data_IF_653983923279
#
_entry.id   IF_653983923279
#
_cell.length_a   1.000
_cell.length_b   1.000
_cell.length_c   1.000
_cell.angle_alpha   90.00
_cell.angle_beta   90.00
_cell.angle_gamma   90.00
#
_symmetry.space_group_name_H-M   'P 1'
#
loop_
_entity.id
_entity.type
_entity.pdbx_description
1 polymer ?
#
# COMPACT_ATOMS: atom_id res chain seq x y z
N UNK A 1 39.40 24.64 51.86
CA UNK A 1 39.97 23.73 50.70
C UNK A 1 39.29 22.12 50.68
N UNK A 2 38.96 21.61 51.94
CA UNK A 2 38.59 20.12 51.48
C UNK A 2 37.25 20.25 51.97
N UNK A 3 36.30 20.79 52.76
CA UNK A 3 34.55 21.00 52.65
C UNK A 3 33.93 21.23 51.87
N UNK A 4 34.63 22.15 50.97
CA UNK A 4 33.53 22.75 50.27
C UNK A 4 33.59 22.51 48.52
N UNK A 5 34.75 21.48 48.47
CA UNK A 5 34.89 20.27 47.24
C UNK A 5 34.02 19.47 47.52
N UNK A 6 33.85 18.74 48.99
CA UNK A 6 32.97 17.53 49.41
C UNK A 6 31.60 17.92 48.84
N UNK A 7 31.30 19.23 49.78
CA UNK A 7 29.80 19.80 49.36
C UNK A 7 29.18 19.85 48.28
N UNK A 8 30.44 20.20 46.81
CA UNK A 8 29.99 20.03 45.45
C UNK A 8 29.95 19.18 44.77
N UNK A 9 30.57 17.77 44.90
CA UNK A 9 30.45 16.61 44.76
C UNK A 9 29.36 15.89 45.30
N UNK A 10 29.31 15.98 46.19
CA UNK A 10 28.12 15.40 47.00
C UNK A 10 26.40 16.23 46.49
N UNK A 11 26.19 17.53 46.33
CA UNK A 11 25.34 18.33 45.27
C UNK A 11 25.26 17.65 44.14
N UNK A 12 26.53 17.29 43.55
CA UNK A 12 26.29 16.96 41.70
C UNK A 12 25.80 15.55 42.16
N UNK A 13 26.44 14.36 43.00
CA UNK A 13 25.72 13.26 43.52
C UNK A 13 24.05 13.04 43.31
N UNK A 14 23.83 14.14 44.15
CA UNK A 14 22.37 14.08 44.62
C UNK A 14 21.33 14.53 43.07
N UNK A 15 22.45 15.70 42.49
CA UNK A 15 21.36 15.83 41.62
C UNK A 15 21.41 14.75 40.24
N UNK A 16 22.12 14.11 40.17
CA UNK A 16 22.30 12.75 39.07
C UNK A 16 21.99 11.46 39.58
N UNK A 17 21.63 11.66 40.61
CA UNK A 17 20.95 10.37 41.68
C UNK A 17 19.63 9.92 40.65
N UNK A 18 18.43 11.01 40.41
CA UNK A 18 17.04 10.56 39.71
C UNK A 18 17.82 10.51 38.35
N UNK A 19 18.69 10.56 37.36
CA UNK A 19 18.96 10.22 36.09
C UNK A 19 19.14 8.86 36.09
N UNK A 20 20.01 8.24 36.85
CA UNK A 20 19.98 6.51 36.87
C UNK A 20 19.25 5.69 37.22
N UNK A 21 18.31 6.10 37.68
CA UNK A 21 16.73 5.56 38.18
C UNK A 21 15.86 5.31 36.87
N UNK A 22 15.91 6.53 36.27
CA UNK A 22 15.15 6.84 35.49
C UNK A 22 15.21 5.70 33.83
N UNK A 23 16.63 5.28 33.72
CA UNK A 23 17.13 4.35 32.59
C UNK A 23 16.32 3.50 32.43
N UNK A 24 16.89 2.77 33.82
CA UNK A 24 15.83 1.23 33.68
C UNK A 24 14.59 1.29 33.74
N UNK A 25 13.64 2.03 34.00
CA UNK A 25 12.28 2.70 33.75
C UNK A 25 11.94 2.81 32.44
N UNK A 26 12.52 3.55 31.54
CA UNK A 26 12.41 3.93 30.42
C UNK A 26 12.50 2.22 29.53
N UNK A 27 13.36 1.64 29.46
CA UNK A 27 13.53 0.31 28.65
C UNK A 27 12.56 -0.49 28.38
N UNK A 28 12.05 -1.42 29.84
CA UNK A 28 10.67 -0.93 30.46
C UNK A 28 9.64 -0.39 29.26
N UNK A 29 9.20 0.75 29.62
CA UNK A 29 8.13 1.97 28.94
C UNK A 29 8.19 1.76 27.93
N UNK A 30 9.10 1.51 26.76
CA UNK A 30 9.57 1.56 25.36
C UNK A 30 8.91 0.19 24.91
N UNK A 31 8.95 -1.20 25.89
CA UNK A 31 8.42 -1.97 25.05
C UNK A 31 6.77 -2.02 25.10
N UNK A 32 5.74 -1.21 26.23
CA UNK A 32 4.46 -1.12 26.72
C UNK A 32 4.09 -0.53 25.98
N UNK A 33 4.56 0.79 25.68
CA UNK A 33 3.88 2.04 25.70
C UNK A 33 4.74 3.44 24.46
N UNK A 34 5.25 3.22 23.07
CA UNK A 34 5.94 3.89 22.60
C UNK A 34 6.13 5.19 22.38
N UNK A 35 4.80 5.79 22.82
CA UNK A 35 4.15 7.11 22.69
C UNK A 35 4.54 7.86 23.97
N UNK A 36 4.56 7.22 24.95
CA UNK A 36 4.91 7.85 26.12
C UNK A 36 6.17 7.65 26.57
N UNK A 37 7.05 6.83 26.20
CA UNK A 37 8.60 7.11 25.97
C UNK A 37 8.83 8.11 25.26
N UNK A 38 8.12 8.43 23.93
CA UNK A 38 9.05 9.64 23.40
C UNK A 38 8.98 10.95 24.40
N UNK A 39 7.99 11.14 24.68
CA UNK A 39 7.54 12.35 26.07
C UNK A 39 8.82 11.81 27.17
N UNK A 40 8.76 11.03 27.85
CA UNK A 40 9.63 10.90 28.56
C UNK A 40 11.05 11.11 28.37
N UNK A 41 11.92 10.59 26.76
CA UNK A 41 13.11 11.44 26.39
C UNK A 41 13.16 12.87 26.61
N UNK A 42 12.06 13.04 25.88
CA UNK A 42 11.80 14.51 25.84
C UNK A 42 11.54 15.45 27.09
N UNK A 43 11.17 14.23 28.37
CA UNK A 43 11.38 15.29 29.55
C UNK A 43 12.83 15.09 30.11
N UNK A 44 13.90 14.17 29.83
CA UNK A 44 15.28 13.70 29.87
C UNK A 44 16.20 14.65 29.52
N UNK A 45 16.08 15.15 28.44
CA UNK A 45 16.33 15.84 27.37
C UNK A 45 16.28 17.46 27.73
N UNK A 46 15.61 17.72 28.08
CA UNK A 46 15.06 19.21 28.73
C UNK A 46 15.64 19.05 30.23
N UNK A 47 15.55 18.28 30.52
CA UNK A 47 16.46 17.96 32.60
C UNK A 47 17.74 18.43 32.42
N UNK A 48 18.15 17.58 31.63
CA UNK A 48 19.09 17.56 30.63
C UNK A 48 20.03 18.32 30.31
N UNK A 49 19.37 19.37 29.44
CA UNK A 49 20.09 20.45 28.99
C UNK A 49 19.81 22.01 30.51
N UNK A 50 18.87 22.00 31.26
CA UNK A 50 18.53 23.06 32.31
C UNK A 50 20.04 22.35 33.39
N UNK A 51 20.27 21.25 33.54
CA UNK A 51 21.12 20.62 34.44
C UNK A 51 22.78 21.30 33.81
N UNK A 52 22.90 21.15 32.31
CA UNK A 52 23.98 21.95 31.47
C UNK A 52 24.10 23.07 31.79
N UNK A 53 22.93 23.78 31.44
CA UNK A 53 23.01 25.18 31.70
C UNK A 53 23.32 26.10 33.35
N UNK A 54 23.04 24.86 34.18
CA UNK A 54 23.92 25.39 35.95
C UNK A 54 25.49 25.02 35.69
N UNK A 55 25.37 24.23 35.32
CA UNK A 55 27.05 23.47 35.17
C UNK A 55 27.64 24.67 34.27
N UNK A 56 27.37 25.06 33.14
CA UNK A 56 27.97 25.76 32.44
C UNK A 56 28.42 27.57 33.22
N UNK A 57 27.60 27.71 34.31
CA UNK A 57 28.01 28.72 35.52
C UNK A 57 29.40 28.38 35.90
N UNK A 58 29.50 27.58 36.23
CA UNK A 58 30.44 27.23 37.04
C UNK A 58 32.51 26.26 35.97
N UNK A 59 32.25 26.95 34.66
CA UNK A 59 33.01 26.07 33.73
C UNK A 59 33.43 27.14 33.50
N UNK A 60 34.99 27.02 33.04
CA UNK A 60 35.92 27.92 31.79
C UNK A 60 35.21 28.08 30.54
N UNK A 61 35.93 29.05 30.03
CA UNK A 61 35.00 29.40 28.81
C UNK A 61 34.72 28.18 27.35
N UNK A 62 36.26 27.51 27.41
CA UNK A 62 36.69 26.26 26.68
C UNK A 62 35.92 24.93 26.84
N UNK A 63 35.64 24.97 28.52
CA UNK A 63 34.73 23.45 28.27
C UNK A 63 33.12 23.72 28.80
N UNK A 64 32.81 25.46 28.59
CA UNK A 64 31.84 25.56 28.45
C UNK A 64 31.16 24.94 26.80
N UNK A 65 32.40 25.76 26.44
CA UNK A 65 31.69 25.50 24.52
C UNK A 65 31.42 24.08 24.12
N UNK A 66 32.91 23.59 24.74
CA UNK A 66 32.74 21.96 24.82
C UNK A 66 30.96 21.26 24.96
N UNK A 67 30.79 21.85 25.99
CA UNK A 67 29.42 20.88 26.87
C UNK A 67 28.57 21.38 25.91
N UNK A 68 28.32 22.28 25.97
CA UNK A 68 27.61 23.45 24.55
C UNK A 68 27.42 22.32 23.13
N UNK A 69 28.45 22.27 22.47
CA UNK A 69 28.22 21.72 21.28
C UNK A 69 27.92 20.31 21.85
N UNK A 70 28.36 19.65 22.91
CA UNK A 70 27.84 17.86 22.91
C UNK A 70 26.67 17.98 23.26
N UNK A 71 25.78 19.02 23.90
CA UNK A 71 24.22 18.92 24.49
C UNK A 71 23.50 19.51 22.81
N UNK A 72 24.06 19.88 21.91
CA UNK A 72 23.40 20.38 20.73
C UNK A 72 23.56 19.33 19.89
N UNK A 73 24.64 18.73 20.11
CA UNK A 73 24.68 17.54 18.85
C UNK A 73 24.49 16.51 18.81
N UNK A 74 23.90 15.96 20.71
CA UNK A 74 22.83 14.82 21.28
C UNK A 74 21.55 15.11 20.75
N UNK A 75 21.17 16.65 20.63
CA UNK A 75 19.76 17.34 20.32
C UNK A 75 19.41 17.15 18.81
N UNK A 76 20.43 17.14 18.32
CA UNK A 76 20.09 16.82 16.58
C UNK A 76 20.03 15.61 16.79
N UNK A 77 21.27 14.64 17.12
CA UNK A 77 20.74 12.99 17.11
C UNK A 77 19.28 12.96 17.67
N UNK A 78 19.06 13.36 18.28
CA UNK A 78 17.41 12.95 18.72
C UNK A 78 16.47 13.30 18.09
N UNK A 79 16.25 14.60 17.63
CA UNK A 79 15.72 14.87 16.62
C UNK A 79 15.60 14.54 14.85
N UNK A 80 16.97 14.05 14.52
CA UNK A 80 17.19 14.01 13.33
C UNK A 80 17.40 12.45 13.36
N UNK A 81 17.28 11.37 14.01
CA UNK A 81 17.73 10.13 13.82
C UNK A 81 16.59 9.59 14.97
N UNK A 82 16.58 9.74 16.20
CA UNK A 82 15.70 8.90 17.13
C UNK A 82 14.11 9.28 16.84
N UNK A 83 13.53 10.12 16.70
CA UNK A 83 12.72 10.56 16.62
C UNK A 83 11.94 10.20 15.22
N UNK A 84 12.77 10.58 14.07
CA UNK A 84 12.40 9.89 12.63
C UNK A 84 11.98 7.88 13.14
N UNK A 85 13.11 7.70 13.34
CA UNK A 85 12.71 6.17 13.50
C UNK A 85 12.07 5.28 14.27
N UNK A 86 11.35 6.18 15.09
CA UNK A 86 9.86 5.88 16.08
C UNK A 86 8.89 5.82 15.28
N UNK A 87 9.02 6.56 14.39
CA UNK A 87 7.75 7.45 13.49
C UNK A 87 7.83 5.91 11.84
N UNK A 88 9.17 5.50 11.42
CA UNK A 88 9.69 4.51 9.99
C UNK A 88 9.10 3.57 11.09
N UNK A 89 9.50 3.14 12.23
CA UNK A 89 9.08 1.57 12.49
C UNK A 89 7.40 1.36 13.38
N UNK A 90 6.52 2.58 13.22
CA UNK A 90 5.65 2.08 13.34
C UNK A 90 4.99 2.13 11.83
N UNK A 91 5.66 2.69 10.93
CA UNK A 91 4.83 2.44 8.86
C UNK A 91 5.27 1.13 8.57
N UNK A 92 5.50 -0.03 9.54
CA UNK A 92 5.83 -1.01 8.74
C UNK A 92 7.03 -1.13 8.26
N UNK A 93 7.56 -2.85 7.48
CA UNK A 93 8.60 -2.97 6.58
C UNK A 93 7.46 -3.33 4.93
N UNK A 94 7.86 -2.92 3.81
CA UNK A 94 7.27 -3.43 2.36
C UNK A 94 7.20 -5.10 2.71
N UNK A 95 7.97 -5.58 3.24
CA UNK A 95 8.30 -7.15 3.73
C UNK A 95 7.69 -7.37 5.00
N UNK A 96 6.02 -7.82 5.08
CA UNK A 96 5.28 -7.75 6.36
C UNK A 96 5.52 -9.70 6.17
N UNK A 97 5.13 -10.10 7.43
CA UNK A 97 5.21 -12.01 7.81
C UNK A 97 4.49 -11.81 6.78
N UNK A 98 3.37 -12.21 6.35
CA UNK A 98 2.56 -12.40 5.45
C UNK A 98 3.20 -12.48 4.05
N UNK A 99 3.58 -11.60 3.40
CA UNK A 99 4.86 -11.33 2.32
C UNK A 99 5.89 -12.63 2.78
N UNK A 100 6.51 -12.55 3.91
CA UNK A 100 7.95 -13.34 3.86
C UNK A 100 7.65 -14.97 3.88
N UNK A 101 6.30 -14.89 4.43
CA UNK A 101 5.61 -16.48 4.56
C UNK A 101 5.31 -16.91 2.48
N UNK A 102 4.40 -15.85 2.18
CA UNK A 102 3.99 -16.42 0.90
C UNK A 102 5.08 -16.70 0.09
N UNK A 103 6.53 -15.82 -0.15
CA UNK A 103 7.73 -16.15 -0.91
C UNK A 103 8.35 -17.18 -0.03
N UNK A 104 8.62 -17.50 0.86
CA UNK A 104 8.61 -18.73 1.06
C UNK A 104 8.32 -20.21 0.92
N UNK A 105 7.14 -19.83 1.07
CA UNK A 105 5.61 -20.77 0.64
C UNK A 105 6.22 -21.12 -1.26
N UNK A 106 6.65 -19.96 -1.95
CA UNK A 106 6.79 -20.11 -3.68
C UNK A 106 7.76 -20.45 -3.61
N UNK A 107 8.56 -20.40 -3.07
CA UNK A 107 10.15 -20.61 -3.15
C UNK A 107 10.02 -22.56 -2.93
N UNK A 108 9.10 -22.92 -1.47
CA UNK A 108 9.23 -24.40 -1.53
C UNK A 108 8.14 -25.17 -2.05
N UNK A 109 6.89 -24.49 -3.36
CA UNK A 109 6.10 -25.37 -3.54
C UNK A 109 5.23 -25.49 -4.74
N UNK A 110 6.29 -23.78 -5.63
CA UNK A 110 6.25 -23.84 -6.97
C UNK A 110 7.45 -24.23 -8.08
N UNK A 111 7.20 -24.59 -8.97
CA UNK A 111 8.23 -25.39 -9.96
C UNK A 111 9.61 -23.91 -10.26
N UNK A 112 11.07 -23.99 -10.12
CA UNK A 112 12.50 -23.44 -9.85
C UNK A 112 11.62 -22.23 -10.98
N UNK A 113 11.79 -23.28 -12.25
CA UNK A 113 11.65 -22.23 -13.72
C UNK A 113 10.25 -21.58 -13.92
N UNK A 114 9.25 -21.30 -13.00
CA UNK A 114 8.34 -20.82 -13.07
C UNK A 114 8.09 -18.86 -12.76
N UNK A 115 7.42 -18.03 -13.54
CA UNK A 115 7.72 -17.09 -13.67
C UNK A 115 6.29 -16.72 -12.98
N UNK A 116 6.82 -15.72 -11.63
CA UNK A 116 5.45 -14.81 -10.92
C UNK A 116 5.30 -13.61 -11.46
N UNK A 117 4.14 -13.41 -11.83
CA UNK A 117 3.52 -11.82 -12.45
C UNK A 117 3.07 -11.46 -10.97
N UNK A 118 3.34 -10.29 -10.99
CA UNK A 118 2.69 -8.91 -10.57
C UNK A 118 3.26 -7.58 -10.69
N UNK A 119 2.89 -6.87 -9.77
CA UNK A 119 3.74 -5.32 -10.55
C UNK A 119 5.32 -5.44 -10.07
N UNK A 120 5.69 -4.34 -10.02
CA UNK A 120 7.62 -4.11 -10.02
C UNK A 120 7.95 -4.61 -8.89
N UNK A 121 7.35 -3.92 -7.91
CA UNK A 121 7.64 -3.35 -6.48
C UNK A 121 8.04 -4.57 -5.62
N UNK A 122 7.38 -5.75 -5.46
CA UNK A 122 8.15 -7.14 -4.73
C UNK A 122 9.06 -8.07 -5.44
N UNK A 123 9.21 -7.27 -6.85
CA UNK A 123 10.18 -8.03 -7.94
C UNK A 123 11.47 -8.50 -7.43
N UNK A 124 12.02 -7.75 -6.39
CA UNK A 124 13.10 -8.15 -5.87
C UNK A 124 13.46 -9.17 -4.83
N UNK A 125 12.14 -8.84 -4.17
CA UNK A 125 11.81 -10.35 -2.86
C UNK A 125 11.55 -11.26 -3.37
N UNK A 126 10.77 -11.54 -4.82
CA UNK A 126 10.05 -12.62 -5.67
C UNK A 126 11.48 -13.24 -5.88
N UNK A 127 12.35 -12.70 -6.25
CA UNK A 127 13.59 -13.03 -7.00
C UNK A 127 15.02 -13.84 -5.78
N UNK A 128 14.54 -12.82 -4.78
CA UNK A 128 15.41 -12.90 -3.45
C UNK A 128 15.24 -14.31 -2.99
N UNK A 129 14.22 -14.37 -1.98
CA UNK A 129 13.58 -15.36 -1.21
C UNK A 129 12.11 -16.04 -1.98
N UNK A 130 11.45 -15.91 -2.93
CA UNK A 130 10.86 -16.66 -3.91
C UNK A 130 11.59 -17.69 -4.69
N UNK A 131 12.99 -17.28 -5.11
CA UNK A 131 13.73 -17.76 -6.16
C UNK A 131 13.18 -18.04 -7.48
N UNK A 132 11.83 -17.66 -7.65
CA UNK A 132 11.36 -17.50 -8.90
C UNK A 132 11.88 -16.20 -9.79
N UNK A 133 11.19 -16.53 -11.16
CA UNK A 133 11.52 -15.46 -11.65
C UNK A 133 10.14 -14.30 -11.98
N UNK A 134 10.78 -13.14 -12.24
CA UNK A 134 9.43 -12.35 -12.49
C UNK A 134 9.25 -11.48 -13.74
N UNK A 135 8.82 -11.15 -14.45
CA UNK A 135 7.97 -10.22 -15.40
C UNK A 135 8.99 -9.11 -15.43
N UNK A 136 9.35 -8.50 -14.01
CA UNK A 136 9.82 -6.54 -14.11
C UNK A 136 10.00 -6.92 -12.96
N UNK A 137 10.87 -5.95 -12.38
CA UNK A 137 11.37 -5.54 -10.99
C UNK A 137 11.62 -3.78 -11.25
N UNK A 138 12.38 -3.55 -10.16
CA UNK A 138 12.49 -2.37 -9.91
C UNK A 138 14.05 -1.64 -10.62
N UNK A 139 14.47 -2.47 -11.57
CA UNK A 139 15.84 -2.41 -12.06
C UNK A 139 15.22 -2.87 -13.33
N UNK A 140 14.05 -3.15 -13.76
CA UNK A 140 13.60 -3.47 -14.65
C UNK A 140 11.92 -2.90 -15.32
N UNK A 141 12.25 -1.92 -15.01
CA UNK A 141 11.00 -0.96 -15.01
C UNK A 141 10.62 -0.47 -16.55
N UNK A 142 11.72 0.14 -17.39
CA UNK A 142 11.74 0.74 -18.62
C UNK A 142 12.24 -0.74 -19.50
N UNK A 143 12.34 -1.95 -19.29
CA UNK A 143 12.25 -2.61 -20.25
C UNK A 143 11.72 -3.30 -21.16
N UNK A 144 11.63 -3.68 -22.42
CA UNK A 144 11.01 -4.36 -22.86
C UNK A 144 11.09 -5.32 -23.25
N UNK A 145 9.95 -6.13 -23.99
CA UNK A 145 9.51 -7.45 -24.30
C UNK A 145 9.36 -7.79 -25.45
N UNK A 146 10.17 -8.68 -25.90
CA UNK A 146 10.56 -9.02 -27.62
C UNK A 146 9.91 -10.71 -27.44
N UNK A 147 8.98 -10.79 -28.60
CA UNK A 147 8.57 -12.28 -28.90
C UNK A 147 8.41 -12.05 -30.52
N UNK A 148 8.84 -13.46 -30.63
CA UNK A 148 8.43 -13.78 -32.23
C UNK A 148 7.00 -14.15 -32.92
N UNK A 149 6.94 -12.67 -33.43
CA UNK A 149 5.50 -12.60 -33.46
C UNK A 149 5.30 -11.70 -34.80
N UNK A 150 4.73 -12.74 -36.14
CA UNK A 150 4.18 -11.43 -37.67
C UNK A 150 3.41 -10.67 -37.83
N UNK A 151 3.82 -9.08 -37.73
CA UNK A 151 2.71 -8.42 -38.12
C UNK A 151 2.74 -7.25 -39.05
N UNK A 152 2.15 -6.42 -39.27
CA UNK A 152 2.73 -5.10 -40.33
C UNK A 152 3.66 -4.04 -39.62
N UNK A 153 4.95 -4.28 -40.25
CA UNK A 153 5.84 -3.28 -39.27
C UNK A 153 5.25 -1.92 -39.01
N UNK A 154 5.81 -1.46 -37.83
CA UNK A 154 5.30 -0.17 -37.22
C UNK A 154 4.93 -0.47 -35.89
N UNK A 155 4.80 1.07 -35.25
CA UNK A 155 3.70 1.41 -34.33
C UNK A 155 2.24 1.11 -34.05
N UNK A 156 1.83 0.59 -33.41
CA UNK A 156 0.58 0.46 -33.27
C UNK A 156 -0.45 0.32 -31.36
N UNK A 157 -1.34 0.99 -31.57
CA UNK A 157 -1.62 1.20 -30.02
C UNK A 157 -3.18 0.23 -30.46
N UNK A 158 -3.36 -0.69 -29.57
CA UNK A 158 -4.59 -1.59 -29.20
C UNK A 158 -5.09 -1.43 -27.87
N UNK A 159 -6.43 -0.93 -28.92
CA UNK A 159 -7.57 -0.32 -27.69
C UNK A 159 -8.54 -1.47 -27.61
N UNK A 160 -8.36 -1.45 -25.94
CA UNK A 160 -8.48 -2.47 -25.48
C UNK A 160 -10.13 -1.88 -24.28
N UNK A 161 -11.25 -2.87 -23.48
CA UNK A 161 -12.10 -2.11 -22.37
C UNK A 161 -10.92 -1.02 -21.77
N UNK A 162 -12.40 -0.56 -20.62
CA UNK A 162 -11.54 0.73 -19.91
C UNK A 162 -10.79 1.79 -19.91
N UNK A 163 -10.17 1.78 -21.20
CA UNK A 163 -9.65 2.92 -22.02
C UNK A 163 -8.09 2.67 -22.42
N UNK A 164 -8.19 1.04 -22.10
CA UNK A 164 -6.39 0.64 -22.07
C UNK A 164 -6.59 1.28 -23.71
N UNK A 165 -4.68 1.08 -24.00
CA UNK A 165 -4.14 1.89 -25.00
C UNK A 165 -2.78 0.84 -24.97
N UNK A 166 -3.24 -0.57 -25.40
CA UNK A 166 -1.42 -0.84 -24.83
C UNK A 166 -0.55 -0.86 -26.70
N UNK A 167 0.76 -0.37 -26.26
CA UNK A 167 1.24 0.13 -27.37
C UNK A 167 2.24 -1.38 -27.94
N UNK A 168 2.27 -1.60 -29.08
CA UNK A 168 3.04 -2.66 -29.60
C UNK A 168 3.72 -2.06 -30.77
N UNK A 169 4.95 -2.58 -30.72
CA UNK A 169 5.88 -2.27 -32.41
C UNK A 169 5.89 -3.33 -32.74
N UNK A 170 5.84 -4.28 -34.04
CA UNK A 170 6.11 -4.77 -34.97
C UNK A 170 7.48 -4.34 -35.45
N UNK A 171 8.16 -5.17 -36.24
CA UNK A 171 9.43 -5.06 -36.22
C UNK A 171 10.46 -6.10 -37.01
N UNK A 172 10.57 -6.32 -38.51
CA UNK A 172 11.38 -7.67 -38.87
C UNK A 172 10.90 -9.35 -38.75
N UNK A 173 9.51 -9.29 -38.25
CA UNK A 173 8.75 -10.67 -37.22
C UNK A 173 9.01 -10.64 -35.99
N UNK A 174 9.40 -9.61 -35.40
CA UNK A 174 9.21 -9.19 -33.56
C UNK A 174 8.18 -8.41 -33.35
N UNK A 175 7.83 -9.36 -32.57
CA UNK A 175 6.31 -7.71 -31.53
C UNK A 175 7.19 -7.59 -30.01
N UNK A 176 7.34 -6.63 -29.86
CA UNK A 176 7.84 -5.64 -28.67
C UNK A 176 6.48 -4.53 -28.15
N UNK A 177 6.60 -5.20 -26.97
CA UNK A 177 5.93 -4.39 -25.87
C UNK A 177 6.65 -4.06 -24.84
N UNK A 178 5.98 -2.90 -23.76
CA UNK A 178 6.93 -2.78 -22.45
C UNK A 178 6.18 -3.30 -21.74
N UNK A 179 7.05 -4.52 -20.32
CA UNK A 179 6.69 -4.52 -19.87
C UNK A 179 5.70 -3.92 -18.67
N UNK A 180 5.86 -2.91 -18.07
CA UNK A 180 4.85 -2.16 -17.11
C UNK A 180 3.93 -2.15 -17.84
N UNK A 181 3.58 -1.90 -19.12
CA UNK A 181 2.40 -1.52 -19.66
C UNK A 181 1.63 -3.10 -19.67
N UNK A 182 2.59 -4.29 -20.25
CA UNK A 182 1.72 -5.69 -20.22
C UNK A 182 1.30 -5.95 -18.69
N UNK A 183 1.87 -5.83 -17.82
CA UNK A 183 1.21 -5.80 -16.36
C UNK A 183 0.05 -4.71 -15.74
N UNK A 184 0.67 -3.92 -16.06
CA UNK A 184 -0.82 -2.67 -16.04
C UNK A 184 -1.91 -3.37 -16.52
N UNK A 185 -1.94 -3.65 -17.93
CA UNK A 185 -2.92 -4.08 -18.75
C UNK A 185 -3.59 -5.44 -18.22
N UNK A 186 -2.95 -5.97 -17.59
CA UNK A 186 -3.31 -7.72 -16.94
C UNK A 186 -3.62 -7.07 -15.71
N UNK A 187 -3.42 -6.07 -15.12
CA UNK A 187 -4.47 -5.72 -13.44
C UNK A 187 -5.59 -4.97 -14.21
N UNK A 188 -5.64 -4.27 -15.07
CA UNK A 188 -6.83 -3.39 -15.67
C UNK A 188 -8.35 -3.84 -16.19
N UNK A 189 -7.44 -4.66 -17.32
CA UNK A 189 -8.84 -5.25 -18.06
C UNK A 189 -9.93 -5.99 -17.33
N UNK A 190 -11.33 -6.23 -17.84
CA UNK A 190 -11.93 -6.81 -17.50
C UNK A 190 -11.84 -8.12 -18.57
N UNK A 191 -11.40 -8.27 -19.63
CA UNK A 191 -10.89 -9.43 -20.51
C UNK A 191 -10.01 -10.17 -19.41
N UNK A 192 -10.64 -11.74 -19.47
CA UNK A 192 -9.66 -12.30 -18.68
C UNK A 192 -8.48 -13.23 -19.82
N UNK A 193 -8.99 -13.70 -20.90
CA UNK A 193 -8.62 -13.97 -22.05
C UNK A 193 -7.13 -12.99 -21.99
N UNK A 194 -7.17 -11.84 -22.73
CA UNK A 194 -6.45 -10.57 -22.66
C UNK A 194 -5.09 -10.87 -21.75
N UNK A 195 -5.84 -10.68 -20.48
CA UNK A 195 -4.28 -10.92 -19.18
C UNK A 195 -3.99 -12.26 -19.35
N UNK A 196 -4.38 -13.70 -19.86
CA UNK A 196 -3.61 -15.09 -20.22
C UNK A 196 -3.11 -14.40 -21.50
N UNK A 197 -3.26 -14.31 -22.45
CA UNK A 197 -2.35 -13.50 -23.78
C UNK A 197 -1.27 -13.02 -23.71
N UNK A 198 -1.32 -12.19 -22.66
CA UNK A 198 -0.48 -11.56 -22.03
C UNK A 198 0.66 -11.83 -21.30
N UNK A 199 -0.06 -12.39 -20.53
CA UNK A 199 0.87 -13.65 -19.51
C UNK A 199 1.65 -15.26 -20.05
N UNK A 200 1.06 -15.93 -20.99
CA UNK A 200 1.78 -16.84 -21.59
C UNK A 200 2.91 -16.64 -22.60
N UNK A 201 3.38 -15.44 -22.65
CA UNK A 201 4.51 -14.81 -23.43
C UNK A 201 5.49 -15.15 -22.54
N UNK A 202 5.29 -14.44 -21.36
CA UNK A 202 6.32 -14.57 -20.23
C UNK A 202 6.30 -16.09 -19.27
N UNK A 203 6.23 -17.06 -19.96
CA UNK A 203 6.64 -18.50 -19.42
C UNK A 203 7.95 -18.79 -19.75
N UNK A 204 8.80 -19.29 -18.80
CA UNK A 204 9.96 -20.29 -19.52
C UNK A 204 9.93 -21.13 -20.40
N UNK A 205 10.62 -21.80 -21.25
CA UNK A 205 10.81 -22.59 -21.69
C UNK A 205 11.09 -23.79 -20.56
N UNK A 206 10.00 -24.86 -20.66
CA UNK A 206 9.92 -26.44 -20.00
C UNK A 206 9.20 -25.79 -18.63
N UNK A 207 8.33 -25.00 -18.52
CA UNK A 207 7.47 -24.22 -17.59
C UNK A 207 6.08 -24.26 -18.21
N UNK A 208 4.86 -25.03 -17.75
CA UNK A 208 3.38 -25.13 -18.34
C UNK A 208 3.17 -23.87 -17.20
N UNK A 209 3.45 -23.98 -15.80
CA UNK A 209 3.10 -23.00 -14.87
C UNK A 209 2.97 -21.58 -15.28
N UNK A 210 2.62 -20.43 -14.98
CA UNK A 210 2.53 -18.80 -14.38
C UNK A 210 1.74 -18.62 -13.21
N UNK A 211 2.23 -17.74 -12.30
CA UNK A 211 1.77 -17.51 -10.83
C UNK A 211 1.39 -16.13 -11.30
N UNK A 212 0.65 -15.77 -10.61
CA UNK A 212 -0.03 -14.12 -10.17
C UNK A 212 -0.28 -13.64 -8.90
N UNK A 213 0.84 -12.66 -8.90
CA UNK A 213 0.67 -12.06 -7.35
C UNK A 213 -0.72 -10.66 -7.49
N UNK A 214 -2.22 -10.89 -6.79
CA UNK A 214 -2.66 -9.78 -6.25
C UNK A 214 -2.15 -9.75 -4.77
N UNK A 215 -1.56 -8.07 -4.58
CA UNK A 215 -1.45 -7.79 -2.94
C UNK A 215 -2.31 -6.54 -2.88
N UNK A 216 -2.34 -5.89 -1.32
CA UNK A 216 -3.03 -5.16 -1.28
C UNK A 216 -2.53 -3.67 -1.41
N UNK A 217 -1.14 -3.80 -1.48
CA UNK A 217 -0.43 -2.49 -1.71
C UNK A 217 -0.23 -2.04 -3.05
N UNK A 218 -1.33 -2.61 -4.06
CA UNK A 218 -1.49 -2.47 -5.46
C UNK A 218 -3.08 -1.64 -5.34
N UNK A 219 -3.99 -1.53 -4.14
CA UNK A 219 -5.17 -0.84 -4.02
C UNK A 219 -4.44 0.70 -4.01
N UNK A 220 -3.72 1.08 -3.60
CA UNK A 220 -2.99 1.98 -2.90
C UNK A 220 -1.93 2.83 -4.39
N UNK A 221 -1.41 1.74 -4.96
CA UNK A 221 -0.60 2.04 -6.08
C UNK A 221 -1.72 2.12 -7.79
N UNK A 222 -2.69 1.81 -7.25
CA UNK A 222 -3.87 1.88 -8.96
C UNK A 222 -3.59 3.33 -9.54
N UNK A 223 -3.49 4.55 -9.05
CA UNK A 223 -3.80 5.44 -10.11
C UNK A 223 -2.07 5.21 -10.99
N UNK A 224 -1.06 4.61 -10.12
CA UNK A 224 -0.22 4.25 -11.97
C UNK A 224 -0.33 2.77 -12.65
N UNK A 225 -0.34 1.88 -12.38
CA UNK A 225 -1.24 1.22 -12.78
C UNK A 225 -2.42 1.34 -13.92
N UNK A 226 -3.24 1.66 -13.58
CA UNK A 226 -3.87 2.69 -14.66
C UNK A 226 -3.63 3.74 -15.49
N UNK A 227 -2.67 4.36 -15.32
CA UNK A 227 -2.23 5.04 -15.68
C UNK A 227 -1.41 5.07 -16.75
N UNK A 228 -0.33 3.61 -16.77
CA UNK A 228 0.20 2.95 -17.45
C UNK A 228 -0.52 1.83 -18.23
N UNK A 229 -1.28 1.42 -18.07
CA UNK A 229 -2.13 0.88 -18.88
C UNK A 229 -3.29 1.66 -19.78
N UNK A 230 -3.72 2.65 -19.64
CA UNK A 230 -4.36 3.96 -20.01
C UNK A 230 -3.28 4.92 -20.92
N UNK A 231 -2.01 4.73 -21.29
CA UNK A 231 -0.93 5.04 -21.79
C UNK A 231 -0.98 5.67 -23.31
N UNK A 232 -1.50 6.65 -23.92
CA UNK A 232 -0.66 6.48 -25.54
C UNK A 232 -0.55 8.04 -25.71
N UNK A 233 0.97 8.16 -27.14
CA UNK A 233 1.37 9.18 -27.14
C UNK A 233 0.60 9.97 -27.86
N UNK A 234 -0.71 10.18 -28.00
CA UNK A 234 -1.34 10.89 -28.54
C UNK A 234 -2.62 11.40 -27.61
N UNK A 235 -2.77 10.97 -26.64
CA UNK A 235 -4.00 10.63 -25.86
C UNK A 235 -3.71 11.67 -24.87
N UNK A 236 -5.07 12.32 -25.05
CA UNK A 236 -5.08 13.59 -23.82
C UNK A 236 -5.66 12.76 -22.80
N UNK A 237 -5.13 12.57 -21.81
CA UNK A 237 -5.08 11.60 -20.59
C UNK A 237 -6.10 12.69 -19.56
N UNK A 238 -6.76 11.79 -17.98
CA UNK A 238 -7.09 12.85 -17.55
C UNK A 238 -6.77 12.35 -15.79
N UNK A 239 -5.28 12.00 -15.47
CA UNK A 239 -4.26 11.94 -15.08
C UNK A 239 -4.02 13.34 -14.24
N UNK A 240 -3.53 12.87 -12.79
CA UNK A 240 -4.12 14.39 -12.39
C UNK A 240 -2.55 14.23 -11.22
N UNK A 241 -2.08 13.06 -10.83
CA UNK A 241 -1.32 12.72 -9.96
C UNK A 241 0.32 13.04 -10.41
N UNK A 242 1.00 12.89 -9.13
CA UNK A 242 2.37 13.16 -9.51
C UNK A 242 3.10 14.42 -9.91
N UNK A 243 2.17 14.95 -10.06
CA UNK A 243 2.59 16.68 -10.72
C UNK A 243 2.62 16.30 -11.94
N UNK A 244 2.11 15.37 -12.98
CA UNK A 244 2.17 15.21 -14.18
C UNK A 244 0.90 16.47 -14.64
N UNK A 245 1.82 17.13 -16.02
CA UNK A 245 1.02 18.70 -16.68
C UNK A 245 0.36 18.10 -18.05
N UNK A 246 0.97 17.43 -18.37
CA UNK A 246 0.70 16.56 -19.58
C UNK A 246 0.24 15.50 -19.66
N UNK A 247 -1.09 14.98 -19.27
CA UNK A 247 -1.08 13.54 -18.90
C UNK A 247 -1.50 12.48 -20.39
N UNK A 248 -0.79 11.10 -20.47
CA UNK A 248 -0.86 10.73 -21.76
C UNK A 248 -1.78 9.28 -21.93
N UNK A 249 -2.69 9.21 -20.42
CA UNK A 249 -3.03 8.23 -19.31
C UNK A 249 -3.76 8.85 -18.12
N UNK A 250 -4.76 8.26 -17.95
CA UNK A 250 -6.06 8.00 -17.06
C UNK A 250 -5.60 7.58 -15.64
N UNK A 251 -5.72 8.06 -14.64
CA UNK A 251 -5.36 7.49 -13.39
C UNK A 251 -6.66 7.47 -12.44
N UNK A 252 -6.75 6.17 -12.39
CA UNK A 252 -7.98 5.39 -10.95
C UNK A 252 -7.54 4.61 -9.89
N UNK A 253 -8.18 5.33 -8.74
CA UNK A 253 -7.94 5.04 -7.99
C UNK A 253 -9.10 4.22 -6.45
N UNK A 254 -8.39 3.36 -6.05
CA UNK A 254 -9.12 2.59 -4.93
C UNK A 254 -8.89 3.65 -3.69
N UNK A 255 -10.41 3.93 -3.47
CA UNK A 255 -9.99 4.74 -2.24
C UNK A 255 -10.46 3.52 -0.74
N UNK A 256 -9.25 3.44 -0.30
CA UNK A 256 -9.35 2.76 0.41
C UNK A 256 -10.09 3.35 2.09
N UNK A 257 -10.39 2.92 3.08
CA UNK A 257 -10.81 3.88 3.97
C UNK A 257 -11.75 3.38 5.37
N UNK A 258 -10.76 2.82 6.16
CA UNK A 258 -10.86 2.37 7.28
C UNK A 258 -12.03 2.82 8.39
N UNK A 259 -13.07 1.80 9.36
CA UNK A 259 -14.05 2.54 10.03
C UNK A 259 -13.93 3.88 11.30
N UNK A 260 -14.48 4.99 10.79
CA UNK A 260 -13.78 5.87 11.71
C UNK A 260 -15.16 6.12 13.20
N UNK A 261 -16.15 5.36 13.05
CA UNK A 261 -17.53 5.63 13.86
C UNK A 261 -18.50 4.59 13.08
N UNK A 262 -19.36 3.69 14.03
CA UNK A 262 -20.52 3.24 13.97
C UNK A 262 -21.45 3.40 14.58
N UNK A 263 -22.98 4.17 14.46
CA UNK A 263 -23.87 4.39 15.69
C UNK A 263 -25.30 3.76 15.31
N UNK A 264 -25.78 3.65 16.19
CA UNK A 264 -27.35 2.80 15.68
C UNK A 264 -28.56 4.22 15.15
N UNK A 265 -29.06 4.00 14.51
CA UNK A 265 -30.14 4.41 13.91
C UNK A 265 -31.58 4.04 13.75
N UNK A 266 -32.21 3.50 14.60
CA UNK A 266 -33.64 3.45 14.92
C UNK A 266 -33.63 1.27 14.40
N UNK A 267 -34.05 1.01 13.27
CA UNK A 267 -33.75 -0.32 12.74
C UNK A 267 -32.16 -0.73 12.24
N UNK A 268 -31.31 0.80 11.60
CA UNK A 268 -30.19 0.47 11.26
C UNK A 268 -28.93 0.80 11.78
N UNK A 269 -27.95 0.64 11.46
CA UNK A 269 -26.21 0.96 11.96
C UNK A 269 -26.01 1.99 10.93
N UNK A 270 -25.52 2.93 11.05
CA UNK A 270 -24.64 3.69 9.91
C UNK A 270 -22.97 3.98 10.42
N UNK A 271 -22.25 3.12 9.54
CA UNK A 271 -20.95 3.19 9.69
C UNK A 271 -20.29 4.65 8.77
N UNK A 272 -19.44 4.69 8.89
CA UNK A 272 -18.84 6.23 8.80
C UNK A 272 -17.06 6.12 8.59
N UNK A 273 -17.19 6.36 7.34
CA UNK A 273 -15.97 6.44 6.56
C UNK A 273 -15.53 7.29 6.76
N UNK A 274 -13.99 8.48 6.87
CA UNK A 274 -14.02 9.39 7.08
C UNK A 274 -12.47 9.36 5.81
N UNK A 275 -12.95 10.39 4.55
CA UNK A 275 -12.42 10.73 3.34
C UNK A 275 -10.99 11.96 3.92
N UNK A 276 -11.22 12.72 4.71
CA UNK A 276 -10.74 13.75 5.20
C UNK A 276 -11.28 14.92 4.50
N UNK A 277 -11.06 16.01 4.40
CA UNK A 277 -11.19 17.93 4.09
C UNK A 277 -12.61 17.52 3.61
N UNK A 278 -13.56 17.36 4.89
CA UNK A 278 -15.01 17.20 5.25
C UNK A 278 -16.06 16.53 4.46
N UNK A 279 -14.87 15.73 4.24
CA UNK A 279 -15.99 14.10 3.26
C UNK A 279 -15.65 12.54 4.27
N UNK A 280 -16.87 11.93 3.94
CA UNK A 280 -17.03 10.79 4.75
C UNK A 280 -17.47 9.99 3.87
N UNK A 281 -17.75 8.83 3.78
CA UNK A 281 -18.60 8.32 3.31
C UNK A 281 -19.21 7.21 4.34
N UNK A 282 -20.95 7.36 4.15
CA UNK A 282 -21.47 6.87 5.42
C UNK A 282 -22.25 5.46 4.72
N UNK A 283 -22.35 4.25 4.79
CA UNK A 283 -23.25 3.12 4.63
C UNK A 283 -23.68 2.85 5.93
N UNK A 284 -25.35 3.18 5.36
CA UNK A 284 -26.47 2.70 5.94
C UNK A 284 -27.03 1.18 5.89
N UNK A 285 -26.79 0.34 7.28
CA UNK A 285 -26.95 -1.10 6.72
C UNK A 285 -28.50 -1.54 7.75
N UNK A 286 -29.85 -1.62 6.45
CA UNK A 286 -30.68 -2.15 7.52
C UNK A 286 -30.68 -3.44 7.97
N UNK A 287 -30.70 -3.57 9.20
CA UNK A 287 -30.73 -4.67 9.96
C UNK A 287 -31.74 -5.72 9.76
N UNK A 288 -32.98 -4.94 9.18
CA UNK A 288 -34.45 -6.02 9.06
C UNK A 288 -34.31 -6.38 7.76
N UNK A 289 -33.65 -5.48 6.30
CA UNK A 289 -34.08 -5.91 5.54
C UNK A 289 -32.60 -6.40 4.90
N UNK A 290 -32.04 -6.77 5.61
CA UNK A 290 -30.27 -7.01 5.34
C UNK A 290 -29.38 -6.44 4.35
N UNK A 291 -29.95 -5.13 4.24
CA UNK A 291 -29.33 -4.20 3.44
C UNK A 291 -28.47 -3.20 3.55
N UNK A 292 -27.20 -2.90 2.58
CA UNK A 292 -26.92 -2.15 2.72
C UNK A 292 -26.34 -0.87 1.23
N UNK A 293 -26.60 0.37 1.81
CA UNK A 293 -26.38 1.51 0.97
C UNK A 293 -25.22 2.36 1.24
N UNK A 294 -24.28 3.24 0.59
CA UNK A 294 -23.34 4.00 0.79
C UNK A 294 -23.78 5.25 -0.19
N UNK A 295 -23.29 6.17 1.09
CA UNK A 295 -23.88 7.42 1.11
C UNK A 295 -22.40 8.31 0.67
N UNK A 296 -21.97 9.39 -0.10
CA UNK A 296 -21.16 10.09 0.12
C UNK A 296 -20.69 11.23 1.07
N UNK A 297 -20.83 12.11 1.84
CA UNK A 297 -21.13 13.29 2.59
C UNK A 297 -20.24 14.18 2.02
N UNK A 298 -20.31 14.75 1.75
CA UNK A 298 -19.21 16.29 0.94
C UNK A 298 -20.47 17.36 1.28
N UNK A 299 -19.33 18.57 2.00
CA UNK A 299 -19.88 19.88 2.75
C UNK A 299 -21.47 20.05 3.03
N UNK A 300 -21.66 19.16 4.07
CA UNK A 300 -23.18 18.62 4.71
C UNK A 300 -24.12 18.18 3.15
N UNK A 301 -23.84 17.83 2.20
CA UNK A 301 -24.86 17.32 1.39
C UNK A 301 -24.29 15.79 1.32
N UNK A 302 -25.53 15.26 0.93
CA UNK A 302 -25.41 13.64 1.24
C UNK A 302 -25.96 12.83 -0.45
N UNK A 303 -24.65 12.26 -1.01
CA UNK A 303 -24.75 11.92 -2.12
C UNK A 303 -24.93 10.53 -2.26
N UNK A 304 -26.49 9.61 -2.90
CA UNK A 304 -26.16 8.17 -3.14
C UNK A 304 -25.00 7.82 -4.04
N UNK A 305 -24.34 6.66 -3.51
CA UNK A 305 -23.45 5.96 -4.68
C UNK A 305 -24.48 4.88 -5.03
N UNK A 306 -23.96 4.60 -6.60
CA UNK A 306 -24.63 3.87 -7.31
C UNK A 306 -24.76 2.46 -6.95
N UNK A 307 -23.58 1.84 -6.51
CA UNK A 307 -23.44 0.71 -5.86
C UNK A 307 -23.29 -0.08 -4.59
N UNK A 308 -23.37 -0.62 -3.92
CA UNK A 308 -22.66 -0.96 -2.58
C UNK A 308 -22.70 -2.51 -2.56
N UNK A 309 -21.39 -3.26 -2.61
CA UNK A 309 -21.07 -4.72 -2.71
C UNK A 309 -21.15 -4.65 -1.17
N UNK A 310 -21.71 -6.15 -0.61
CA UNK A 310 -21.34 -6.82 1.20
C UNK A 310 -21.40 -7.35 1.43
N UNK A 311 -21.59 -8.72 2.17
CA UNK A 311 -21.61 -9.88 2.52
C UNK A 311 -22.60 -10.06 3.26
N UNK A 312 -24.12 -10.56 3.25
CA UNK A 312 -25.10 -10.98 3.91
C UNK A 312 -25.27 -11.85 5.08
N UNK A 313 -26.09 -11.99 5.65
CA UNK A 313 -26.84 -12.74 6.83
C UNK A 313 -26.28 -14.10 6.69
N UNK A 314 -26.53 -14.68 5.32
CA UNK A 314 -26.37 -16.37 4.48
C UNK A 314 -24.66 -15.93 4.18
N UNK A 315 -24.15 -14.64 4.28
CA UNK A 315 -22.51 -15.09 3.91
C UNK A 315 -22.28 -15.25 1.79
N UNK A 316 -23.10 -14.74 1.26
CA UNK A 316 -23.60 -14.39 0.18
C UNK A 316 -23.10 -13.08 0.16
N UNK A 317 -22.08 -12.88 -0.93
CA UNK A 317 -21.66 -11.25 -1.68
C UNK A 317 -23.04 -10.84 -2.69
N UNK A 318 -23.45 -10.05 -1.95
CA UNK A 318 -24.71 -8.99 -3.05
C UNK A 318 -24.37 -7.52 -3.15
N UNK A 319 -24.61 -7.33 -4.28
CA UNK A 319 -25.13 -5.81 -4.61
C UNK A 319 -26.13 -5.20 -4.96
N UNK A 320 -26.48 -4.20 -4.12
CA UNK A 320 -27.40 -3.34 -4.22
C UNK A 320 -27.51 -2.07 -4.79
N UNK A 321 -27.65 -1.94 -5.49
CA UNK A 321 -27.88 -0.78 -6.95
C UNK A 321 -28.77 -0.09 -6.69
N UNK A 322 -28.93 1.28 -6.49
CA UNK A 322 -29.71 2.51 -6.28
C UNK A 322 -29.66 3.09 -7.48
N UNK A 323 -30.85 2.95 -8.24
CA UNK A 323 -31.67 3.64 -9.63
C UNK A 323 -31.05 5.20 -9.58
N UNK A 324 -31.96 6.23 -8.88
CA UNK A 324 -30.91 7.34 -8.76
C UNK A 324 -29.93 7.72 -8.01
N UNK A 325 -28.90 7.70 -8.18
CA UNK A 325 -27.92 7.96 -7.32
C UNK A 325 -26.47 8.49 -7.97
N UNK A 326 -26.14 9.43 -7.84
CA UNK A 326 -25.82 10.96 -7.90
C UNK A 326 -24.15 10.54 -8.31
N UNK A 327 -23.81 9.86 -7.52
CA UNK A 327 -22.21 9.28 -7.94
C UNK A 327 -22.26 7.98 -8.30
N UNK A 328 -21.42 7.85 -9.34
CA UNK A 328 -20.99 6.49 -10.10
C UNK A 328 -19.86 6.23 -9.35
N UNK A 329 -20.36 4.49 -9.69
CA UNK A 329 -19.08 3.73 -8.92
C UNK A 329 -19.87 2.71 -7.61
N UNK A 330 -18.51 1.99 -6.79
CA UNK A 330 -19.21 1.15 -6.18
C UNK A 330 -18.19 1.32 -4.58
N UNK A 331 -19.19 0.61 -3.66
CA UNK A 331 -18.53 0.86 -2.38
C UNK A 331 -18.53 -0.50 -1.67
N UNK A 332 -17.27 -1.45 -1.88
CA UNK A 332 -17.27 -2.53 -1.05
C UNK A 332 -16.94 -2.69 0.06
N UNK A 333 -17.46 -2.95 1.16
CA UNK A 333 -17.66 -3.47 2.13
C UNK A 333 -16.94 -4.67 2.86
N UNK A 334 -15.90 -4.81 3.39
CA UNK A 334 -15.47 -5.90 4.02
C UNK A 334 -16.33 -6.62 4.89
N UNK A 335 -16.85 -7.87 5.61
CA UNK A 335 -17.14 -8.48 6.50
C UNK A 335 -17.41 -8.62 7.52
N UNK A 336 -16.15 -7.71 8.32
CA UNK A 336 -15.66 -7.39 9.25
C UNK A 336 -16.49 -5.60 9.54
N UNK A 337 -16.81 -5.09 8.32
CA UNK A 337 -17.37 -3.47 8.37
C UNK A 337 -16.12 -2.58 8.93
N UNK A 338 -14.96 -2.91 8.80
CA UNK A 338 -13.77 -2.08 9.27
C UNK A 338 -13.03 -1.04 8.42
N UNK A 339 -13.41 -1.10 6.96
CA UNK A 339 -12.84 -0.81 5.71
C UNK A 339 -14.00 -1.03 4.92
N UNK A 340 -13.95 -0.20 4.02
CA UNK A 340 -14.79 0.32 3.01
C UNK A 340 -13.76 0.49 2.27
N UNK A 341 -14.13 -0.25 0.36
CA UNK A 341 -13.05 0.38 -0.69
C UNK A 341 -14.16 1.13 -1.87
N UNK A 342 -13.78 2.21 -2.17
CA UNK A 342 -14.65 2.87 -2.71
C UNK A 342 -14.05 3.22 -4.77
N UNK A 343 -14.89 2.60 -5.85
CA UNK A 343 -13.79 2.29 -6.91
C UNK A 343 -14.80 2.93 -7.91
N UNK A 344 -14.04 3.94 -8.91
CA UNK A 344 -14.73 4.25 -9.79
C UNK A 344 -15.32 2.95 -11.08
N UNK A 345 -16.28 3.16 -11.63
CA UNK A 345 -16.63 2.57 -13.02
C UNK A 345 -15.44 1.53 -13.37
N UNK A 346 -14.52 2.16 -14.16
CA UNK A 346 -13.56 1.30 -15.27
C UNK A 346 -12.62 0.35 -13.81
N UNK A 347 -13.12 0.50 -12.50
CA UNK A 347 -12.20 -0.25 -11.87
C UNK A 347 -12.90 -1.78 -11.61
N UNK A 348 -14.59 -1.61 -12.06
CA UNK A 348 -15.17 -2.27 -11.00
C UNK A 348 -15.16 -4.15 -11.42
N UNK A 349 -14.82 -3.83 -12.60
CA UNK A 349 -14.77 -5.66 -13.44
C UNK A 349 -13.35 -5.74 -13.85
N UNK A 350 -12.35 -4.86 -13.44
CA UNK A 350 -11.14 -5.47 -13.28
C UNK A 350 -10.44 -6.21 -12.82
N UNK A 351 -9.54 -7.41 -13.64
CA UNK A 351 -8.86 -8.47 -13.12
C UNK A 351 -8.42 -8.28 -11.75
N UNK A 352 -7.17 -7.21 -11.80
CA UNK A 352 -7.56 -6.82 -9.94
C UNK A 352 -8.37 -7.06 -9.05
N UNK A 353 -9.50 -6.45 -9.06
CA UNK A 353 -10.39 -6.28 -8.17
C UNK A 353 -10.94 -7.85 -8.09
N UNK A 354 -11.32 -8.30 -9.40
CA UNK A 354 -12.02 -9.75 -9.05
C UNK A 354 -11.04 -10.54 -8.67
N UNK A 355 -9.67 -10.30 -8.62
CA UNK A 355 -8.86 -11.17 -7.82
C UNK A 355 -8.48 -10.90 -6.62
N UNK A 356 -8.39 -9.79 -6.39
CA UNK A 356 -8.16 -9.12 -5.18
C UNK A 356 -9.32 -9.20 -4.15
N UNK A 357 -9.92 -8.58 -4.26
CA UNK A 357 -11.62 -8.91 -3.82
C UNK A 357 -13.15 -10.08 -3.58
N UNK A 358 -12.60 -10.85 -4.85
CA UNK A 358 -13.29 -11.67 -4.63
C UNK A 358 -13.03 -13.11 -5.13
N UNK A 359 -11.82 -13.28 -4.72
CA UNK A 359 -10.96 -14.48 -4.61
C UNK A 359 -11.06 -15.18 -6.10
N UNK A 360 -10.98 -14.10 -6.88
CA UNK A 360 -10.91 -14.93 -8.54
C UNK A 360 -12.80 -15.33 -9.05
N UNK A 361 -13.33 -15.13 -8.07
CA UNK A 361 -14.83 -15.48 -8.56
C UNK A 361 -15.32 -14.84 -9.61
N UNK A 362 -15.79 -15.87 -10.84
CA UNK A 362 -15.87 -15.73 -11.88
C UNK A 362 -14.67 -15.77 -13.21
N UNK A 363 -14.05 -16.01 -13.00
CA UNK A 363 -12.51 -15.97 -13.50
C UNK A 363 -12.57 -17.76 -13.95
N UNK A 364 -11.77 -18.06 -14.66
CA UNK A 364 -11.99 -19.62 -15.43
C UNK A 364 -10.30 -20.21 -15.42
N UNK A 365 -9.44 -18.79 -16.44
CA UNK A 365 -8.03 -19.09 -16.12
C UNK A 365 -7.39 -19.01 -14.68
N UNK A 366 -7.84 -18.30 -13.45
CA UNK A 366 -7.05 -17.85 -12.55
C UNK A 366 -7.14 -18.68 -11.00
N UNK A 367 -6.85 -19.57 -11.12
CA UNK A 367 -7.36 -20.61 -9.72
C UNK A 367 -6.11 -19.82 -8.42
N UNK A 368 -6.93 -19.52 -7.42
CA UNK A 368 -6.91 -19.35 -6.09
C UNK A 368 -5.67 -20.78 -5.73
N UNK A 369 -4.39 -20.53 -5.21
CA UNK A 369 -3.53 -21.20 -4.87
C UNK A 369 -3.47 -20.93 -2.99
N UNK A 370 -3.27 -19.81 -2.34
CA UNK A 370 -3.17 -19.35 -1.40
C UNK A 370 -3.50 -17.70 -1.28
N UNK A 371 -3.99 -17.81 0.04
CA UNK A 371 -4.50 -16.21 0.56
C UNK A 371 -3.44 -16.15 2.13
N UNK A 372 -2.85 -15.39 1.86
CA UNK A 372 -2.09 -14.61 3.31
C UNK A 372 -2.54 -13.53 3.84
N UNK A 373 -3.92 -13.79 4.01
CA UNK A 373 -4.15 -12.30 5.65
C UNK A 373 -4.72 -11.47 4.24
N UNK A 374 -5.61 -12.17 3.29
CA UNK A 374 -5.84 -10.88 2.43
C UNK A 374 -5.26 -9.75 2.06
N UNK A 375 -3.87 -9.89 2.50
CA UNK A 375 -2.55 -8.99 1.78
C UNK A 375 -2.02 -9.16 0.81
N UNK A 376 -1.36 -10.92 0.45
CA UNK A 376 -0.91 -11.62 -0.52
C UNK A 376 -1.80 -12.42 -0.95
N UNK A 377 -2.48 -12.63 -1.99
CA UNK A 377 -3.08 -14.28 -2.87
C UNK A 377 -2.28 -14.31 -3.93
N UNK A 378 -2.07 -15.42 -4.17
CA UNK A 378 -1.03 -16.38 -5.23
C UNK A 378 -2.58 -17.19 -6.35
N UNK A 379 -2.12 -16.55 -7.25
CA UNK A 379 -2.81 -17.05 -8.18
C UNK A 379 -2.46 -18.41 -9.06
N UNK A 380 -2.55 -19.55 -9.52
CA UNK A 380 -2.22 -20.58 -10.88
C UNK A 380 -3.02 -19.84 -11.96
N UNK A 381 -2.27 -19.36 -12.87
CA UNK A 381 -2.55 -19.17 -14.43
C UNK A 381 -2.84 -20.47 -15.44
N UNK A 382 -3.82 -20.60 -15.47
CA UNK A 382 -4.60 -22.12 -16.31
C UNK A 382 -3.99 -21.54 -17.82
N UNK A 383 -2.94 -21.59 -18.71
CA UNK A 383 -2.97 -21.21 -20.03
C UNK A 383 -3.09 -22.29 -21.22
N UNK A 384 -3.30 -23.07 -20.71
CA UNK A 384 -3.18 -24.49 -21.78
C UNK A 384 -4.23 -25.76 -21.61
N UNK A 385 -5.52 -25.06 -20.50
CA UNK A 385 -6.46 -25.91 -19.97
C UNK A 385 -7.48 -25.00 -20.44
#
# INVERSE_FOLDING_TARGET
MKEEHKNRIEAAAKAAAPAAIGLSAAAVMYLIRPDIFQWLLLTIAISGALAGMTLIKFMDKKSAGAVGVFFISMSLIFLFYIYPSGYIAQSGTVLNDNWFEALNWINANTPECSTVATYWDPGHFIRAIGNRTVVFDGGSQNHLFQINESGPDGLKIEQYDNGISHMVEYKGGIRTTARIQDISTTLMTSNESLAVDILKDYRKPGCDDIYYIASADLLGKSVWWTYFATWAPNKEGKCNAGGISDPKGDCYSYSVMPLSNAAPNGDSIIYTYSAGNNQAFLVNYDTVQDRMQAFLSQNNNLFRVKQTFFVDKNGNGVIYTAPEAEIAGIVWVDSGRNVIIYMQPELQDAMFTRLMLYNGAGLEHFELVKDWGSEVKLYRVKIDE
#
